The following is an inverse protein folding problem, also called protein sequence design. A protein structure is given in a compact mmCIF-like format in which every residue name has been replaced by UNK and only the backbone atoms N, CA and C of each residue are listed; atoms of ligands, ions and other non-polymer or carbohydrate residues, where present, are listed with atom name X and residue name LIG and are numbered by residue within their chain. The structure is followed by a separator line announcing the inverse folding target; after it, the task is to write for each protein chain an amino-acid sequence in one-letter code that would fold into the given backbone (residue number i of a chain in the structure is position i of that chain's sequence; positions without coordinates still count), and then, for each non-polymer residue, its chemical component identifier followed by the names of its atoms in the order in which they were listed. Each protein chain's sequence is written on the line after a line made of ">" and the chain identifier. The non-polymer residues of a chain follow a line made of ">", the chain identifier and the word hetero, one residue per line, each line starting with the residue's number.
data_IF_010436776882
#
_entry.id   IF_010436776882
#
_cell.length_a   1.000
_cell.length_b   1.000
_cell.length_c   1.000
_cell.angle_alpha   90.00
_cell.angle_beta   90.00
_cell.angle_gamma   90.00
#
_symmetry.space_group_name_H-M   'P 1'
#
loop_
_entity.id
_entity.type
_entity.pdbx_description
1 polymer ?
#
# COMPACT_ATOMS: atom_id res chain seq x y z
N UNK A 1 -26.50 7.63 -47.97
CA UNK A 1 -25.53 6.71 -47.76
C UNK A 1 -24.30 7.41 -46.74
N UNK A 2 -24.34 9.06 -47.20
CA UNK A 2 -23.36 9.77 -46.31
C UNK A 2 -23.21 9.81 -44.37
N UNK A 3 -24.64 8.86 -44.05
CA UNK A 3 -25.02 9.06 -42.65
C UNK A 3 -24.54 7.53 -41.83
N UNK A 4 -24.52 6.64 -43.00
CA UNK A 4 -23.82 4.92 -42.45
C UNK A 4 -22.07 5.19 -42.18
N UNK A 5 -21.49 6.30 -43.26
CA UNK A 5 -20.04 6.43 -43.06
C UNK A 5 -19.50 7.12 -41.95
N UNK A 6 -20.33 8.24 -41.57
CA UNK A 6 -20.00 8.74 -40.36
C UNK A 6 -20.56 7.72 -38.72
N UNK A 7 -21.50 6.68 -39.08
CA UNK A 7 -21.58 6.00 -38.04
C UNK A 7 -20.45 4.89 -37.79
N UNK A 8 -19.69 4.43 -39.00
CA UNK A 8 -18.47 3.63 -38.70
C UNK A 8 -17.30 4.32 -38.43
N UNK A 9 -16.90 5.85 -38.74
CA UNK A 9 -15.95 6.77 -38.60
C UNK A 9 -16.01 6.62 -36.50
N UNK A 10 -17.41 7.37 -36.48
CA UNK A 10 -17.32 7.17 -34.85
C UNK A 10 -17.25 6.31 -34.11
N UNK A 11 -17.79 4.79 -34.51
CA UNK A 11 -17.20 3.50 -34.14
C UNK A 11 -15.97 3.60 -33.50
N UNK A 12 -15.40 3.64 -35.06
CA UNK A 12 -13.60 3.09 -35.08
C UNK A 12 -13.19 4.17 -33.51
N UNK A 13 -13.13 4.98 -34.18
CA UNK A 13 -12.90 6.37 -32.75
C UNK A 13 -13.48 6.04 -31.31
N UNK A 14 -13.93 5.22 -30.67
CA UNK A 14 -14.38 4.78 -29.72
C UNK A 14 -13.58 3.28 -29.09
N UNK A 15 -12.82 2.78 -30.13
CA UNK A 15 -12.49 1.32 -30.18
C UNK A 15 -10.69 1.77 -29.67
N UNK A 16 -10.28 2.65 -30.28
CA UNK A 16 -8.87 3.00 -29.59
C UNK A 16 -8.44 3.40 -28.69
N UNK A 17 -9.34 3.63 -27.50
CA UNK A 17 -9.57 3.86 -26.38
C UNK A 17 -9.32 3.03 -25.01
N UNK A 18 -9.66 1.59 -25.93
CA UNK A 18 -9.76 0.71 -25.14
C UNK A 18 -8.24 -0.63 -24.54
N UNK A 19 -7.77 -0.22 -25.17
CA UNK A 19 -6.63 -1.53 -25.31
C UNK A 19 -5.13 -1.00 -24.37
N UNK A 20 -5.27 0.22 -23.62
CA UNK A 20 -4.00 0.90 -23.45
C UNK A 20 -3.70 0.91 -21.49
N UNK A 21 -4.51 0.54 -21.67
CA UNK A 21 -4.71 0.44 -19.58
C UNK A 21 -4.68 -0.26 -18.96
N UNK A 22 -4.17 -1.75 -19.58
CA UNK A 22 -3.46 -2.91 -18.86
C UNK A 22 -2.17 -2.81 -18.55
N UNK A 23 -1.35 -2.41 -19.44
CA UNK A 23 -0.10 -2.89 -19.88
C UNK A 23 1.02 -1.63 -18.58
N UNK A 24 0.60 -0.08 -18.46
CA UNK A 24 1.28 0.65 -17.71
C UNK A 24 1.33 0.47 -16.12
N UNK A 25 0.15 -0.28 -15.31
CA UNK A 25 0.20 -0.69 -14.27
C UNK A 25 1.47 -1.65 -13.56
N UNK A 26 1.73 -2.63 -14.67
CA UNK A 26 2.92 -3.38 -14.28
C UNK A 26 4.75 -2.83 -14.20
N UNK A 27 4.67 -2.18 -14.83
CA UNK A 27 6.44 -1.38 -15.22
C UNK A 27 6.05 -0.09 -13.51
N UNK A 28 5.03 0.40 -12.63
CA UNK A 28 5.55 1.17 -11.53
C UNK A 28 6.03 0.44 -10.40
N UNK A 29 6.09 -1.31 -10.64
CA UNK A 29 6.48 -1.62 -9.45
C UNK A 29 8.01 -1.88 -9.52
N UNK A 30 9.10 -1.64 -10.52
CA UNK A 30 10.30 -1.99 -10.45
C UNK A 30 11.19 -0.70 -10.11
N UNK A 31 10.35 0.99 -10.10
CA UNK A 31 10.97 2.07 -9.31
C UNK A 31 10.94 2.20 -8.24
N UNK A 32 9.68 1.73 -7.30
CA UNK A 32 9.70 2.19 -5.92
C UNK A 32 10.76 1.71 -4.96
N UNK A 33 11.86 2.44 -4.47
CA UNK A 33 13.15 2.66 -3.64
C UNK A 33 12.28 2.90 -2.51
N UNK A 34 11.19 1.91 -1.98
CA UNK A 34 10.57 1.87 -0.85
C UNK A 34 11.04 0.68 0.01
N UNK A 35 10.97 0.96 1.16
CA UNK A 35 11.52 0.24 2.65
C UNK A 35 10.09 -0.62 3.30
N UNK A 36 10.23 -2.19 2.63
CA UNK A 36 8.91 -2.55 3.48
C UNK A 36 8.74 -2.60 4.87
N UNK A 37 7.85 -2.45 5.68
CA UNK A 37 8.39 -2.22 7.51
C UNK A 37 7.04 -3.16 7.81
N UNK A 38 7.43 -4.18 8.73
CA UNK A 38 6.24 -5.19 9.22
C UNK A 38 6.54 -4.33 10.47
N UNK A 39 5.39 -4.75 11.36
CA UNK A 39 5.68 -4.22 12.79
C UNK A 39 4.60 -4.97 13.18
N UNK A 40 4.99 -6.29 14.19
CA UNK A 40 3.86 -7.08 14.26
C UNK A 40 3.35 -6.67 16.51
N UNK A 41 2.30 -6.34 16.32
CA UNK A 41 1.81 -5.38 17.51
C UNK A 41 0.17 -6.27 18.69
N UNK A 42 0.64 -6.25 19.86
CA UNK A 42 -0.38 -6.53 20.81
C UNK A 42 -1.48 -5.53 20.73
N UNK A 43 -2.99 -6.14 20.89
CA UNK A 43 -3.91 -5.46 21.84
C UNK A 43 -4.94 -5.18 20.23
N UNK A 44 -4.06 -5.57 18.92
CA UNK A 44 -5.44 -5.79 17.63
C UNK A 44 -6.16 -6.37 17.58
N UNK A 45 -7.28 -6.51 18.83
CA UNK A 45 -8.54 -7.29 18.96
C UNK A 45 -9.86 -6.71 18.61
N UNK A 46 -9.71 -5.58 17.32
CA UNK A 46 -10.85 -5.21 16.48
C UNK A 46 -10.51 -3.85 15.58
N UNK A 47 -11.75 -3.66 14.96
CA UNK A 47 -11.32 -3.46 13.04
C UNK A 47 -10.98 -1.82 13.38
N UNK A 48 -12.16 -1.17 14.25
CA UNK A 48 -12.22 0.38 14.85
C UNK A 48 -10.61 0.18 15.98
N UNK A 49 -10.23 -0.21 16.42
CA UNK A 49 -8.61 -0.31 17.02
C UNK A 49 -8.07 -0.34 16.53
N UNK A 50 -7.96 -1.13 15.40
CA UNK A 50 -6.54 -1.00 13.58
C UNK A 50 -7.10 0.62 13.40
N UNK A 51 -7.79 1.06 12.93
CA UNK A 51 -8.18 2.41 12.51
C UNK A 51 -7.20 3.01 12.98
N UNK A 52 -7.17 3.48 14.13
CA UNK A 52 -6.59 4.34 15.13
C UNK A 52 -5.11 3.88 14.89
N UNK A 53 -4.53 2.76 14.98
CA UNK A 53 -3.25 2.34 14.52
C UNK A 53 -2.87 2.92 12.81
N UNK A 54 -3.78 2.45 12.22
CA UNK A 54 -3.64 3.33 10.70
C UNK A 54 -3.43 4.52 10.54
N UNK A 55 -4.09 5.42 11.10
CA UNK A 55 -4.05 6.66 11.20
C UNK A 55 -2.97 7.56 11.79
N UNK A 56 -2.29 6.53 12.96
CA UNK A 56 -0.77 7.31 13.85
C UNK A 56 -0.12 6.85 12.48
N UNK A 57 0.29 5.59 11.93
CA UNK A 57 1.59 5.19 10.94
C UNK A 57 1.08 6.26 9.49
N UNK A 58 -0.09 6.60 9.03
CA UNK A 58 -0.13 7.34 7.95
C UNK A 58 0.59 9.25 8.25
N UNK A 59 0.58 8.57 9.45
CA UNK A 59 1.74 10.28 9.80
C UNK A 59 3.22 10.55 9.33
N UNK A 60 3.31 9.27 8.99
CA UNK A 60 4.83 8.86 8.94
C UNK A 60 4.80 9.25 7.15
N UNK A 61 5.92 10.29 7.08
CA UNK A 61 5.95 10.97 5.52
C UNK A 61 6.39 9.87 4.34
N UNK A 62 5.54 9.65 3.70
CA UNK A 62 5.87 8.92 1.88
C UNK A 62 5.09 7.63 2.40
N UNK A 63 4.31 7.21 3.48
CA UNK A 63 3.61 5.72 3.77
C UNK A 63 2.37 5.52 2.78
N UNK A 64 2.78 3.91 1.96
CA UNK A 64 1.82 3.66 1.08
C UNK A 64 1.68 2.03 1.35
N UNK A 65 1.19 1.42 0.30
CA UNK A 65 0.63 -0.18 0.74
C UNK A 65 0.48 -0.16 1.97
N UNK A 66 0.06 0.42 2.58
CA UNK A 66 -0.44 -0.30 4.35
C UNK A 66 -1.62 -0.86 4.51
N UNK A 67 -1.43 -2.57 5.18
CA UNK A 67 -2.37 -3.26 4.85
C UNK A 67 -2.21 -3.70 6.47
N UNK A 68 -3.45 -4.32 7.22
CA UNK A 68 -3.33 -4.22 8.08
C UNK A 68 -3.94 -6.20 8.22
N UNK A 69 -2.92 -7.03 9.31
CA UNK A 69 -3.72 -8.13 9.72
C UNK A 69 -4.12 -8.29 10.77
N UNK A 70 -5.44 -8.12 11.08
CA UNK A 70 -5.87 -8.59 12.54
C UNK A 70 -5.99 -9.73 13.20
N UNK A 71 -5.83 -10.92 12.18
CA UNK A 71 -5.80 -12.06 12.84
C UNK A 71 -4.60 -12.89 13.30
N UNK A 72 -3.43 -12.26 12.77
CA UNK A 72 -2.30 -12.35 13.06
C UNK A 72 -1.25 -10.91 13.63
N UNK A 73 -2.05 -10.28 13.89
CA UNK A 73 -1.35 -9.30 14.55
C UNK A 73 -0.51 -8.53 14.41
N UNK A 74 -0.37 -8.15 13.18
CA UNK A 74 0.78 -7.53 12.42
C UNK A 74 -0.13 -6.09 11.66
N UNK A 75 0.84 -5.03 11.18
CA UNK A 75 1.00 -4.25 9.95
C UNK A 75 1.99 -4.08 9.71
N UNK A 76 1.65 -4.23 8.33
CA UNK A 76 2.85 -3.43 7.00
C UNK A 76 2.07 -2.45 6.26
N UNK A 77 3.46 -2.20 5.67
CA UNK A 77 3.44 -0.51 4.79
C UNK A 77 4.77 -0.03 4.19
N UNK A 78 5.05 0.60 2.72
CA UNK A 78 5.73 0.83 2.49
C UNK A 78 6.25 2.55 2.85
N UNK A 79 7.43 2.83 3.43
CA UNK A 79 8.16 4.19 3.38
C UNK A 79 9.13 4.35 2.39
N UNK A 80 8.93 5.67 2.10
CA UNK A 80 10.59 6.20 0.92
C UNK A 80 11.67 6.21 2.11
N UNK A 81 12.75 4.96 1.02
CA UNK A 81 13.75 4.87 1.77
C UNK A 81 14.53 5.88 2.35
N UNK A 82 14.71 7.01 1.69
CA UNK A 82 15.63 8.39 2.46
C UNK A 82 15.39 8.36 3.59
N UNK A 83 13.58 8.32 3.73
CA UNK A 83 12.94 8.75 5.11
C UNK A 83 12.54 7.54 5.98
N UNK A 84 12.98 6.63 6.04
CA UNK A 84 12.64 5.46 6.46
C UNK A 84 12.89 5.66 7.78
N UNK A 85 11.53 5.55 8.57
CA UNK A 85 11.41 5.73 10.29
C UNK A 85 12.32 4.94 11.35
N UNK A 86 12.95 5.31 12.01
CA UNK A 86 13.76 4.63 13.14
C UNK A 86 12.89 3.38 14.01
N UNK A 87 13.28 2.93 14.21
CA UNK A 87 12.62 1.33 15.25
C UNK A 87 11.81 1.91 16.59
N UNK A 88 12.36 3.05 17.37
CA UNK A 88 12.20 4.03 18.19
C UNK A 88 11.13 4.90 18.27
N UNK A 89 10.95 5.80 16.24
CA UNK A 89 9.95 6.41 16.17
C UNK A 89 8.65 5.55 16.28
N UNK A 90 8.89 4.31 15.14
CA UNK A 90 7.69 3.34 15.49
C UNK A 90 7.05 2.83 16.62
N UNK A 91 7.58 2.37 16.87
CA UNK A 91 7.47 1.78 18.92
C UNK A 91 6.61 2.93 19.54
N UNK A 92 6.89 4.53 18.95
CA UNK A 92 6.54 5.48 20.05
C UNK A 92 4.81 5.42 19.38
N UNK A 93 4.77 5.61 18.37
CA UNK A 93 3.51 5.95 17.17
C UNK A 93 2.81 4.81 17.97
N UNK A 94 3.23 3.53 17.39
CA UNK A 94 2.50 2.41 17.85
C UNK A 94 1.76 2.59 19.45
N UNK A 95 2.71 2.91 20.62
CA UNK A 95 2.16 3.48 21.73
C UNK A 95 1.27 4.31 21.75
N UNK A 96 1.62 5.42 21.01
CA UNK A 96 0.63 6.54 21.09
C UNK A 96 -0.45 6.52 20.29
N UNK A 97 -0.59 5.20 19.78
CA UNK A 97 -2.00 4.79 19.33
C UNK A 97 -2.56 3.88 20.75
N UNK A 98 -1.97 2.98 21.57
CA UNK A 98 -2.73 2.53 22.64
C UNK A 98 -2.41 1.17 22.53
N UNK A 99 -1.10 0.86 21.45
CA UNK A 99 -0.86 -0.69 20.99
C UNK A 99 0.72 -0.52 22.15
N UNK A 100 1.28 -1.74 21.78
CA UNK A 100 2.97 -2.21 21.99
C UNK A 100 3.14 -3.14 20.96
N UNK A 101 4.25 -2.69 20.48
CA UNK A 101 4.91 -3.36 19.54
C UNK A 101 6.02 -4.18 19.73
N UNK A 102 5.65 -5.79 19.42
CA UNK A 102 6.70 -6.70 19.60
C UNK A 102 8.09 -6.88 18.63
N UNK A 103 7.92 -6.78 17.25
CA UNK A 103 8.88 -7.13 16.59
C UNK A 103 8.63 -5.85 15.52
N UNK A 104 9.46 -5.45 15.08
CA UNK A 104 10.21 -4.76 13.29
C UNK A 104 10.70 -5.26 12.85
N UNK A 105 10.07 -5.18 11.11
CA UNK A 105 10.80 -6.05 10.26
C UNK A 105 11.23 -5.10 9.32
N UNK A 106 12.39 -5.15 8.26
CA UNK A 106 12.42 -4.26 7.18
C UNK A 106 12.78 -4.78 5.95
N UNK A 107 12.29 -4.52 5.02
CA UNK A 107 12.76 -5.59 3.93
C UNK A 107 12.35 -4.20 2.85
N UNK A 108 13.37 -4.85 1.82
CA UNK A 108 13.73 -4.29 0.23
C UNK A 108 12.34 -4.79 -0.73
N UNK A 109 11.67 -5.65 -0.38
CA UNK A 109 10.49 -6.34 -1.10
C UNK A 109 8.99 -6.52 -0.29
N UNK A 110 8.37 -6.68 -0.78
CA UNK A 110 6.79 -6.95 -0.16
C UNK A 110 6.84 -8.42 0.63
N UNK A 111 6.39 -8.15 1.55
CA UNK A 111 6.03 -9.17 2.84
C UNK A 111 4.94 -10.04 2.27
N UNK A 112 4.25 -9.61 1.26
CA UNK A 112 2.86 -10.70 1.07
C UNK A 112 3.11 -11.45 -0.02
N UNK A 113 4.30 -11.27 -0.67
CA UNK A 113 4.86 -12.41 -1.82
C UNK A 113 5.74 -13.53 -1.59
N UNK A 114 6.10 -13.47 0.25
CA UNK A 114 6.59 -14.27 0.67
C UNK A 114 5.80 -15.73 1.59
N UNK A 115 4.88 -15.65 1.53
CA UNK A 115 3.66 -16.28 2.45
C UNK A 115 3.07 -17.69 1.36
N UNK A 116 3.71 -18.03 -0.03
CA UNK A 116 3.42 -19.01 -0.85
C UNK A 116 4.11 -20.45 -0.13
#
# INVERSE_FOLDING_TARGET
>A
MKNIVKKIIVLMLLISNLGVVQAEVKIKKLNQTGTYIKIWVDGLACPFCAYGLEKQIKRIEGVKNLHIDLNRGFITFTAISEKKPTEERLKKLVKEAGFVARKIEYSKTDFVLNEN
#
